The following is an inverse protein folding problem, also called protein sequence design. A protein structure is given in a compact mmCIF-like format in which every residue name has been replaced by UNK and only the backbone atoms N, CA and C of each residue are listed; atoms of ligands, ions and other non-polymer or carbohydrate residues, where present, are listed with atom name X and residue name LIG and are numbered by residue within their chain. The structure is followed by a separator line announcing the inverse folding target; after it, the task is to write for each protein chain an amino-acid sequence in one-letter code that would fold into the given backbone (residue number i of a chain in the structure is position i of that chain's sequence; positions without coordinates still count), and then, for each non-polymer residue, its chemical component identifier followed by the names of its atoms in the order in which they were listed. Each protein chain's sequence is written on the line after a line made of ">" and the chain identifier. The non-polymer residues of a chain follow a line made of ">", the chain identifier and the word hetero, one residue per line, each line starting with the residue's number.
data_IF_764259677224
#
_entry.id   IF_764259677224
#
_cell.length_a   1.000
_cell.length_b   1.000
_cell.length_c   1.000
_cell.angle_alpha   90.00
_cell.angle_beta   90.00
_cell.angle_gamma   90.00
#
_symmetry.space_group_name_H-M   'P 1'
#
loop_
_entity.id
_entity.type
_entity.pdbx_description
1 polymer ?
#
# COMPACT_ATOMS: atom_id res chain seq x y z
N UNK A 1 -6.13 -40.31 10.89
CA UNK A 1 -5.55 -39.88 9.21
C UNK A 1 -7.32 -38.48 8.74
N UNK A 2 -8.54 -39.05 9.34
CA UNK A 2 -9.23 -37.87 8.86
C UNK A 2 -10.11 -37.20 9.93
N UNK A 3 -9.38 -36.93 10.88
CA UNK A 3 -9.82 -35.83 12.08
C UNK A 3 -8.76 -34.18 11.44
N UNK A 4 -7.80 -34.30 10.65
CA UNK A 4 -6.76 -33.26 10.31
C UNK A 4 -7.42 -32.83 9.55
N UNK A 5 -8.16 -33.40 8.30
CA UNK A 5 -8.76 -32.95 7.46
C UNK A 5 -10.11 -31.90 7.05
N UNK A 6 -10.77 -32.08 8.26
CA UNK A 6 -11.24 -31.47 9.14
C UNK A 6 -11.10 -29.58 9.76
N UNK A 7 -9.83 -29.74 10.26
CA UNK A 7 -9.77 -28.68 11.08
C UNK A 7 -9.22 -27.90 9.72
N UNK A 8 -8.08 -28.26 9.13
CA UNK A 8 -7.70 -27.46 7.81
C UNK A 8 -9.45 -26.27 6.35
N UNK A 9 -10.20 -27.45 6.39
CA UNK A 9 -11.10 -27.14 5.50
C UNK A 9 -12.22 -25.94 6.39
N UNK A 10 -12.24 -26.25 7.79
CA UNK A 10 -13.00 -25.19 8.33
C UNK A 10 -12.10 -23.44 8.57
N UNK A 11 -10.39 -24.15 9.03
CA UNK A 11 -10.23 -22.62 8.87
C UNK A 11 -10.19 -22.29 8.03
N UNK A 12 -9.53 -23.02 6.35
CA UNK A 12 -9.46 -22.23 5.22
C UNK A 12 -11.01 -21.26 4.52
N UNK A 13 -11.70 -22.23 5.32
CA UNK A 13 -13.12 -20.84 5.36
C UNK A 13 -13.10 -19.57 5.71
N UNK A 14 -12.69 -19.79 7.23
CA UNK A 14 -12.54 -18.88 7.88
C UNK A 14 -11.45 -17.77 8.18
N UNK A 15 -10.35 -18.36 7.48
CA UNK A 15 -9.56 -17.64 6.70
C UNK A 15 -9.50 -16.81 5.57
N UNK A 16 -10.15 -17.42 4.81
CA UNK A 16 -11.04 -16.76 3.28
C UNK A 16 -11.11 -15.53 3.76
N UNK A 17 -12.16 -15.50 4.37
CA UNK A 17 -13.34 -14.11 5.23
C UNK A 17 -12.38 -13.23 6.25
N UNK A 18 -11.78 -13.92 6.87
CA UNK A 18 -10.73 -12.57 7.62
C UNK A 18 -9.41 -12.26 6.47
N UNK A 19 -9.00 -13.10 5.42
CA UNK A 19 -7.96 -12.35 4.50
C UNK A 19 -8.21 -11.01 4.01
N UNK A 20 -9.60 -11.10 3.16
CA UNK A 20 -10.06 -9.97 2.46
C UNK A 20 -10.70 -8.84 3.70
N UNK A 21 -10.69 -8.98 4.59
CA UNK A 21 -11.08 -8.15 5.80
C UNK A 21 -10.01 -7.58 6.60
N UNK A 22 -8.94 -8.79 6.30
CA UNK A 22 -7.33 -8.06 6.99
C UNK A 22 -6.68 -7.25 6.19
N UNK A 23 -6.71 -7.83 4.59
CA UNK A 23 -6.69 -7.09 3.40
C UNK A 23 -7.05 -5.45 3.58
N UNK A 24 -8.16 -5.56 3.49
CA UNK A 24 -9.31 -4.36 4.16
C UNK A 24 -8.45 -3.46 4.82
N UNK A 25 -8.43 -3.60 6.17
CA UNK A 25 -7.77 -3.02 7.29
C UNK A 25 -6.58 -2.94 7.42
N UNK A 26 -5.93 -3.66 6.52
CA UNK A 26 -4.50 -3.20 6.78
C UNK A 26 -3.81 -1.87 5.23
N UNK A 27 -5.24 -2.25 4.08
CA UNK A 27 -4.86 -1.51 3.13
C UNK A 27 -5.24 0.18 4.09
N UNK A 28 -6.50 -0.07 4.70
CA UNK A 28 -6.88 1.69 5.28
C UNK A 28 -6.16 1.80 6.51
N UNK A 29 -5.55 0.72 6.82
CA UNK A 29 -5.07 1.73 8.19
C UNK A 29 -3.28 2.01 7.50
N UNK A 30 -2.71 2.08 6.24
CA UNK A 30 -1.80 2.37 5.78
C UNK A 30 -1.49 3.64 5.31
N UNK A 31 -0.64 4.60 6.29
CA UNK A 31 -0.93 5.83 5.74
C UNK A 31 -0.17 6.23 4.72
N UNK A 32 0.50 5.66 4.19
CA UNK A 32 0.62 5.91 2.20
C UNK A 32 0.08 5.82 1.32
N UNK A 33 -1.39 4.81 1.83
CA UNK A 33 -2.20 5.01 0.80
C UNK A 33 -3.03 6.79 0.59
N UNK A 34 -3.12 7.36 2.07
CA UNK A 34 -3.86 8.50 2.30
C UNK A 34 -2.76 9.66 1.94
N UNK A 35 -1.72 9.82 1.85
CA UNK A 35 -0.56 10.63 1.51
C UNK A 35 -0.13 10.69 0.22
N UNK A 36 -0.69 8.99 -0.44
CA UNK A 36 -0.41 9.49 -1.95
C UNK A 36 -1.58 10.01 -2.84
N UNK A 37 -2.70 9.58 -1.99
CA UNK A 37 -3.86 10.53 -2.75
C UNK A 37 -4.24 11.59 -2.75
N UNK A 38 -3.57 12.85 -1.31
CA UNK A 38 -3.10 14.01 -0.97
C UNK A 38 -2.06 14.40 -2.03
N UNK A 39 -1.05 13.82 -2.06
CA UNK A 39 0.12 14.27 -3.00
C UNK A 39 -0.16 14.06 -4.41
N UNK A 40 -0.28 12.81 -5.33
CA UNK A 40 -0.17 12.47 -6.45
C UNK A 40 -1.53 12.38 -7.23
N UNK A 41 -2.45 11.90 -6.19
CA UNK A 41 -3.82 11.41 -6.70
C UNK A 41 -4.64 12.44 -6.49
N UNK A 42 -4.83 13.55 -6.11
CA UNK A 42 -5.06 15.35 -5.76
C UNK A 42 -4.61 15.71 -7.34
N UNK A 43 -3.54 15.46 -7.57
CA UNK A 43 -3.03 16.15 -9.44
C UNK A 43 -4.04 15.43 -9.82
N UNK A 44 -3.73 14.06 -10.51
CA UNK A 44 -4.50 13.35 -11.35
C UNK A 44 -5.69 13.44 -11.71
N UNK A 45 -6.47 14.03 -10.35
CA UNK A 45 -8.05 13.99 -10.37
C UNK A 45 -8.03 14.89 -10.78
N UNK A 46 -7.55 16.29 -10.21
CA UNK A 46 -7.78 17.90 -10.91
C UNK A 46 -7.39 17.69 -12.60
N UNK A 47 -5.88 17.11 -13.27
CA UNK A 47 -5.92 16.73 -14.51
C UNK A 47 -7.06 16.07 -15.35
N UNK A 48 -7.33 15.27 -14.78
CA UNK A 48 -8.84 14.20 -15.27
C UNK A 48 -9.99 15.00 -15.42
N UNK A 49 -10.67 16.08 -14.68
CA UNK A 49 -11.14 17.06 -14.70
C UNK A 49 -11.32 17.90 -15.91
N UNK A 50 -9.90 18.04 -16.67
CA UNK A 50 -10.09 18.94 -17.34
C UNK A 50 -10.37 18.56 -18.82
N UNK A 51 -10.14 17.09 -18.52
CA UNK A 51 -10.66 16.38 -19.80
C UNK A 51 -12.47 15.88 -19.37
N UNK A 52 -12.79 16.76 -18.67
CA UNK A 52 -14.29 16.51 -18.46
C UNK A 52 -14.66 15.35 -17.64
N UNK A 53 -16.23 14.81 -17.38
CA UNK A 53 -16.57 13.68 -17.00
C UNK A 53 -16.06 12.41 -17.17
N UNK A 54 -16.01 12.20 -18.84
CA UNK A 54 -15.03 11.03 -19.12
C UNK A 54 -13.66 11.08 -19.22
N UNK A 55 -12.97 11.99 -18.79
CA UNK A 55 -11.36 12.15 -18.74
C UNK A 55 -11.62 11.07 -16.93
N UNK A 56 -12.79 12.10 -16.05
CA UNK A 56 -12.42 11.29 -14.55
C UNK A 56 -13.05 9.89 -14.94
N UNK A 57 -13.93 9.20 -15.65
CA UNK A 57 -14.06 7.54 -15.36
C UNK A 57 -13.34 7.07 -15.75
N UNK A 58 -12.56 7.27 -17.08
CA UNK A 58 -11.19 6.88 -17.88
C UNK A 58 -10.46 6.41 -16.93
N UNK A 59 -9.83 7.66 -15.71
CA UNK A 59 -8.77 7.77 -15.07
C UNK A 59 -9.17 6.94 -13.69
N UNK A 60 -10.20 6.16 -13.28
CA UNK A 60 -10.85 5.29 -12.17
C UNK A 60 -10.42 4.57 -12.58
N UNK A 61 -10.89 3.95 -13.68
CA UNK A 61 -11.09 2.67 -14.84
C UNK A 61 -9.57 2.34 -14.83
N UNK A 62 -8.70 3.39 -15.85
CA UNK A 62 -7.57 2.52 -15.70
C UNK A 62 -6.73 2.88 -14.56
N UNK A 63 -6.52 3.81 -13.42
CA UNK A 63 -5.79 3.65 -12.53
C UNK A 63 -5.96 2.37 -11.48
N UNK A 64 -7.71 1.55 -11.27
CA UNK A 64 -7.34 0.41 -10.89
C UNK A 64 -7.39 -0.61 -11.58
N UNK A 65 -7.15 -0.54 -12.96
CA UNK A 65 -6.58 -1.73 -13.69
C UNK A 65 -5.25 -1.82 -13.44
N UNK A 66 -4.57 -0.44 -13.48
CA UNK A 66 -2.66 -0.65 -13.77
C UNK A 66 -2.44 -0.83 -11.58
N UNK A 67 -3.35 -0.29 -11.00
CA UNK A 67 -2.99 -1.38 -9.20
C UNK A 67 -3.30 -2.46 -9.09
N UNK A 68 -4.36 -3.03 -10.05
CA UNK A 68 -4.47 -4.26 -10.12
C UNK A 68 -3.53 -5.46 -10.96
N UNK A 69 -2.89 -4.54 -11.96
CA UNK A 69 -1.99 -5.38 -12.63
C UNK A 69 -0.78 -5.13 -11.80
N UNK A 70 -0.05 -4.41 -11.33
CA UNK A 70 0.89 -3.76 -10.42
C UNK A 70 0.97 -5.14 -9.08
N UNK A 71 -0.29 -5.08 -8.48
CA UNK A 71 -0.38 -6.16 -7.24
C UNK A 71 -0.36 -7.33 -8.03
N UNK A 72 -0.76 -7.72 -8.93
CA UNK A 72 -0.40 -9.26 -9.97
C UNK A 72 0.87 -9.34 -10.22
N UNK A 73 1.76 -8.19 -10.61
CA UNK A 73 3.15 -8.66 -11.11
C UNK A 73 4.08 -8.59 -9.59
N UNK A 74 3.38 -7.86 -8.64
CA UNK A 74 4.48 -7.92 -7.13
C UNK A 74 4.19 -9.31 -6.91
N UNK A 75 2.85 -9.92 -6.46
CA UNK A 75 2.32 -11.28 -6.00
C UNK A 75 3.40 -12.75 -6.67
N UNK A 76 3.20 -12.25 -8.13
CA UNK A 76 4.14 -13.01 -9.06
C UNK A 76 5.48 -13.31 -8.78
N UNK A 77 6.31 -11.89 -8.62
CA UNK A 77 7.59 -11.48 -8.29
C UNK A 77 7.70 -12.08 -6.99
N UNK A 78 7.19 -12.00 -5.96
CA UNK A 78 7.29 -12.35 -4.83
C UNK A 78 7.21 -13.98 -4.46
N UNK A 79 6.36 -14.34 -5.28
CA UNK A 79 6.07 -16.16 -5.43
C UNK A 79 7.21 -16.79 -6.22
N UNK A 80 7.80 -16.14 -7.30
CA UNK A 80 9.30 -17.02 -7.87
C UNK A 80 10.20 -16.64 -6.79
N UNK A 81 9.99 -15.22 -6.49
CA UNK A 81 11.40 -15.48 -5.48
C UNK A 81 11.51 -15.90 -4.30
N UNK A 82 10.16 -16.21 -3.35
CA UNK A 82 10.09 -17.10 -2.48
C UNK A 82 10.19 -18.47 -2.83
N UNK A 83 10.08 -18.97 -4.16
CA UNK A 83 10.15 -20.47 -4.45
C UNK A 83 11.95 -20.64 -4.59
N UNK A 84 12.40 -19.73 -5.33
CA UNK A 84 14.13 -19.77 -5.78
C UNK A 84 15.06 -19.54 -4.49
N UNK A 85 14.71 -18.32 -3.43
CA UNK A 85 15.49 -17.78 -2.87
C UNK A 85 14.42 -17.95 -1.32
N UNK A 86 14.64 -19.32 -0.87
CA UNK A 86 14.40 -19.09 0.83
C UNK A 86 14.38 -17.93 1.70
N UNK A 87 13.61 -18.20 3.06
CA UNK A 87 13.03 -17.18 3.85
C UNK A 87 14.38 -16.32 4.45
N UNK A 88 15.47 -16.25 3.76
CA UNK A 88 16.79 -15.41 4.39
C UNK A 88 16.47 -14.20 3.82
N UNK A 89 16.21 -13.95 2.53
CA UNK A 89 16.11 -12.75 1.78
C UNK A 89 15.44 -11.92 2.03
N UNK A 90 14.12 -12.06 2.69
CA UNK A 90 12.90 -11.25 3.15
C UNK A 90 13.09 -10.40 4.13
N UNK A 91 13.58 -10.97 5.44
CA UNK A 91 14.28 -10.06 6.61
C UNK A 91 15.23 -9.22 6.00
N UNK A 92 16.08 -8.88 5.49
CA UNK A 92 16.74 -7.61 5.12
C UNK A 92 16.28 -6.43 3.77
N UNK A 93 15.72 -7.31 3.51
CA UNK A 93 14.31 -6.50 2.34
C UNK A 93 13.26 -5.59 3.37
N UNK A 94 12.88 -6.35 4.16
CA UNK A 94 11.92 -5.62 4.67
C UNK A 94 12.42 -4.53 6.17
N UNK A 95 13.45 -5.10 6.78
CA UNK A 95 14.37 -3.86 7.63
C UNK A 95 14.99 -2.57 7.05
N UNK A 96 15.72 -2.81 5.53
CA UNK A 96 15.95 -2.03 4.58
C UNK A 96 14.25 -1.00 4.26
N UNK A 97 13.57 -1.53 3.86
CA UNK A 97 12.71 -0.80 3.24
C UNK A 97 11.93 -0.02 4.49
N UNK A 98 11.54 -0.41 5.68
CA UNK A 98 11.43 -0.24 7.20
C UNK A 98 11.97 1.06 7.91
N UNK A 99 13.53 0.74 7.52
CA UNK A 99 14.45 2.15 7.81
C UNK A 99 14.19 2.86 6.68
N UNK A 100 13.93 2.88 6.27
CA UNK A 100 13.96 4.20 4.58
C UNK A 100 12.39 4.79 4.86
N UNK A 101 11.39 4.34 5.42
CA UNK A 101 10.25 4.97 5.69
C UNK A 101 10.36 5.69 7.08
N UNK A 102 10.99 5.19 7.93
CA UNK A 102 11.46 5.59 9.51
C UNK A 102 12.09 6.67 9.21
N UNK A 103 13.25 6.93 8.25
CA UNK A 103 13.99 7.79 7.73
C UNK A 103 13.36 9.29 7.45
N UNK A 104 12.85 8.45 6.46
CA UNK A 104 11.53 9.53 5.42
C UNK A 104 10.46 10.17 6.47
N UNK A 105 10.21 9.55 7.62
CA UNK A 105 8.88 9.97 8.21
C UNK A 105 9.63 11.30 9.46
N UNK A 106 10.94 10.66 9.47
CA UNK A 106 11.52 11.62 11.06
C UNK A 106 11.72 13.28 9.87
N UNK A 107 12.45 13.01 8.73
CA UNK A 107 12.73 14.14 7.73
C UNK A 107 10.83 14.90 7.15
N UNK A 108 10.06 14.30 7.21
CA UNK A 108 8.94 15.01 6.81
C UNK A 108 8.36 15.89 7.95
N UNK A 109 8.54 14.97 9.49
CA UNK A 109 8.23 15.39 10.70
C UNK A 109 9.12 16.78 10.82
N UNK A 110 10.01 16.64 11.08
CA UNK A 110 10.82 18.30 11.09
C UNK A 110 11.02 18.67 10.35
N UNK A 111 10.66 18.63 9.02
CA UNK A 111 10.51 19.86 8.14
C UNK A 111 9.19 20.53 7.91
N UNK A 112 8.25 19.80 8.32
CA UNK A 112 6.99 20.41 8.86
C UNK A 112 7.29 21.09 10.45
N UNK A 113 7.63 21.22 11.46
CA UNK A 113 7.97 21.56 12.27
C UNK A 113 8.63 22.86 12.68
N UNK A 114 10.11 22.58 11.42
CA UNK A 114 10.10 24.05 10.86
C UNK A 114 9.65 24.45 10.11
N UNK A 115 8.73 23.96 9.44
CA UNK A 115 7.58 25.29 9.43
C UNK A 115 6.69 25.87 9.66
N UNK A 116 6.37 25.28 10.84
CA UNK A 116 5.55 25.89 11.48
C UNK A 116 6.00 26.99 12.86
N UNK A 117 7.09 26.61 12.80
CA UNK A 117 8.08 27.50 14.39
C UNK A 117 8.60 28.58 13.23
N UNK A 118 9.31 28.43 11.91
CA UNK A 118 9.31 29.76 11.03
C UNK A 118 8.11 30.42 10.20
N UNK A 119 6.69 30.13 10.45
CA UNK A 119 5.66 31.28 10.66
C UNK A 119 5.36 31.54 12.12
N UNK A 120 5.91 31.35 13.00
CA UNK A 120 5.06 31.84 14.74
C UNK A 120 5.98 32.58 15.12
N UNK A 121 7.61 32.82 14.41
CA UNK A 121 8.53 33.36 14.36
C UNK A 121 8.45 34.80 13.57
N UNK A 122 7.46 34.68 12.78
CA UNK A 122 7.38 36.15 11.99
C UNK A 122 6.08 37.06 12.24
N UNK A 123 5.04 36.61 13.06
CA UNK A 123 4.03 37.58 13.83
C UNK A 123 4.59 37.68 15.33
#
# INVERSE_FOLDING_TARGET
>A
IGMFRIDMNLEAGAIHHSAIFIGFVTSASNPAFYLWWVAIGSLLILTSLEYGRLGFILFLITHWLVDLGWYWIVTVSVFKSSQMFGEKIWKPLFILCGSTLVLFGVWFVWGGVRGVLSLLKTS
#
